data_IF_473871374503
#
_entry.id   IF_473871374503
#
_cell.length_a   1.000
_cell.length_b   1.000
_cell.length_c   1.000
_cell.angle_alpha   90.00
_cell.angle_beta   90.00
_cell.angle_gamma   90.00
#
_symmetry.space_group_name_H-M   'P 1'
#
loop_
_entity.id
_entity.type
_entity.pdbx_description
1 polymer ?
#
# COMPACT_ATOMS: atom_id res chain seq x y z
N UNK A 1 -13.66 6.18 -0.56
CA UNK A 1 -12.34 6.20 -1.38
C UNK A 1 -11.44 7.86 -0.95
N UNK A 2 -10.06 7.51 -1.96
CA UNK A 2 -9.72 8.84 -1.35
C UNK A 2 -9.93 9.40 -2.79
N UNK A 3 -9.74 10.20 -3.26
CA UNK A 3 -9.92 10.88 -4.28
C UNK A 3 -9.09 10.73 -5.56
N UNK A 4 -10.01 10.80 -6.63
CA UNK A 4 -9.77 10.22 -8.01
C UNK A 4 -9.64 8.63 -8.03
N UNK A 5 -10.45 8.07 -6.44
CA UNK A 5 -10.69 6.52 -7.04
C UNK A 5 -12.52 6.65 -6.84
N UNK A 6 -12.88 5.32 -7.56
CA UNK A 6 -14.52 5.26 -7.39
C UNK A 6 -15.09 5.61 -6.20
N UNK A 7 -16.65 6.39 -6.56
CA UNK A 7 -17.79 6.86 -5.62
C UNK A 7 -17.58 5.33 -4.41
N UNK A 8 -17.88 5.52 -3.08
CA UNK A 8 -17.90 4.51 -1.82
C UNK A 8 -16.17 4.41 -0.71
N UNK A 9 -16.63 3.48 0.15
CA UNK A 9 -15.65 2.81 0.79
C UNK A 9 -14.88 2.08 0.16
N UNK A 10 -13.28 2.82 0.91
CA UNK A 10 -12.28 1.72 0.15
C UNK A 10 -12.20 0.51 0.89
N UNK A 11 -12.86 0.49 2.17
CA UNK A 11 -12.62 -0.62 3.25
C UNK A 11 -14.43 -0.51 3.94
N UNK A 12 -15.02 -1.46 4.31
CA UNK A 12 -16.15 -1.64 5.09
C UNK A 12 -16.13 -2.37 5.80
N UNK A 13 -16.36 -2.00 7.45
CA UNK A 13 -15.45 -2.68 8.04
C UNK A 13 -16.88 -4.37 8.94
N UNK A 14 -17.47 -4.70 8.29
CA UNK A 14 -18.62 -5.89 8.12
C UNK A 14 -18.64 -5.40 10.30
N UNK A 15 -19.22 -7.02 9.98
CA UNK A 15 -19.38 -6.65 11.69
C UNK A 15 -17.95 -6.94 12.75
N UNK A 16 -18.16 -5.64 13.81
CA UNK A 16 -16.70 -5.59 14.32
C UNK A 16 -17.45 -6.20 16.32
N UNK A 17 -16.76 -6.19 16.57
CA UNK A 17 -16.36 -6.61 17.93
C UNK A 17 -14.91 -6.38 18.65
N UNK A 18 -15.04 -5.70 19.50
CA UNK A 18 -13.75 -5.58 20.64
C UNK A 18 -14.67 -5.56 21.96
N UNK A 19 -13.04 -6.13 22.41
CA UNK A 19 -13.00 -6.44 23.74
C UNK A 19 -11.59 -5.70 24.83
N UNK A 20 -12.26 -4.45 25.64
CA UNK A 20 -11.77 -3.71 25.68
C UNK A 20 -11.53 -3.40 27.65
N UNK A 21 -10.02 -3.01 27.79
CA UNK A 21 -9.55 -3.53 29.00
C UNK A 21 -10.54 -2.27 29.69
N UNK A 22 -11.69 -2.49 30.47
CA UNK A 22 -12.34 -0.81 31.15
C UNK A 22 -11.57 -0.18 31.92
N UNK A 23 -10.39 -0.84 32.90
CA UNK A 23 -9.38 0.02 33.86
C UNK A 23 -8.70 0.84 32.84
N UNK A 24 -8.39 1.04 31.87
CA UNK A 24 -7.53 1.24 30.76
C UNK A 24 -7.86 2.55 29.87
N UNK A 25 -9.11 2.66 30.37
CA UNK A 25 -10.09 3.68 29.44
C UNK A 25 -9.85 5.33 30.59
N UNK A 26 -9.36 5.10 31.99
CA UNK A 26 -8.46 6.43 32.11
C UNK A 26 -7.21 6.71 32.18
N UNK A 27 -6.62 5.53 31.95
CA UNK A 27 -4.88 6.22 31.39
C UNK A 27 -5.03 6.74 29.92
N UNK A 28 -3.46 6.99 29.72
CA UNK A 28 -2.91 7.39 28.88
C UNK A 28 -3.09 6.73 27.30
N UNK A 29 -3.66 5.11 27.95
CA UNK A 29 -3.43 4.32 26.82
C UNK A 29 -4.72 3.22 26.97
N UNK A 30 -5.27 3.48 26.18
CA UNK A 30 -6.42 2.40 26.13
C UNK A 30 -5.87 1.24 25.53
N UNK A 31 -6.38 0.17 26.55
CA UNK A 31 -6.02 -1.42 25.95
C UNK A 31 -7.14 -2.23 25.30
N UNK A 32 -6.90 -2.73 23.67
CA UNK A 32 -7.72 -3.39 23.34
C UNK A 32 -7.42 -4.86 23.34
N UNK A 33 -8.03 -5.36 23.79
CA UNK A 33 -7.19 -7.27 24.24
C UNK A 33 -7.47 -8.00 22.93
N UNK A 34 -9.00 -7.76 22.58
CA UNK A 34 -9.50 -8.35 20.77
C UNK A 34 -10.25 -7.13 20.04
N UNK A 35 -9.49 -6.87 18.61
CA UNK A 35 -10.80 -6.26 17.74
C UNK A 35 -10.82 -7.33 16.31
N UNK A 36 -11.81 -7.62 16.51
CA UNK A 36 -12.25 -8.05 15.60
C UNK A 36 -12.96 -7.77 14.42
N UNK A 37 -12.91 -7.67 13.34
CA UNK A 37 -13.58 -7.46 12.07
C UNK A 37 -14.19 -8.70 11.55
N UNK A 38 -15.33 -8.58 10.81
CA UNK A 38 -15.82 -9.84 10.40
C UNK A 38 -16.25 -10.07 9.07
N UNK A 39 -15.71 -10.18 8.10
CA UNK A 39 -16.37 -10.40 6.89
C UNK A 39 -16.34 -8.49 6.07
N UNK A 40 -14.82 -7.98 6.56
CA UNK A 40 -15.30 -6.53 5.97
C UNK A 40 -15.05 -6.63 4.35
N UNK A 41 -15.82 -5.57 3.94
CA UNK A 41 -16.13 -5.18 2.09
C UNK A 41 -14.43 -4.54 2.03
N UNK A 42 -13.30 -5.11 1.46
CA UNK A 42 -12.28 -4.61 1.00
C UNK A 42 -12.45 -4.76 -1.05
N UNK A 43 -12.84 -2.59 -1.10
CA UNK A 43 -12.38 -2.55 -2.53
C UNK A 43 -11.54 -1.88 -3.26
N UNK A 44 -10.35 -3.00 -3.92
CA UNK A 44 -9.48 -2.56 -4.16
C UNK A 44 -9.19 -1.98 -5.74
N UNK A 45 -9.10 -0.54 -6.06
CA UNK A 45 -8.97 -0.14 -7.05
C UNK A 45 -7.52 -0.06 -7.81
N UNK A 46 -6.94 -0.72 -8.88
CA UNK A 46 -5.86 -0.20 -8.97
C UNK A 46 -5.31 0.33 -10.62
N UNK A 47 -5.27 1.25 -10.53
CA UNK A 47 -4.23 1.73 -11.99
C UNK A 47 -2.64 1.80 -12.21
N UNK A 48 -2.47 1.78 -13.70
CA UNK A 48 -1.30 1.89 -13.59
C UNK A 48 -0.37 2.13 -12.81
N UNK A 49 0.20 3.10 -12.05
CA UNK A 49 1.05 3.87 -11.25
C UNK A 49 0.50 3.90 -9.92
N UNK A 50 -1.04 3.69 -9.75
CA UNK A 50 -1.52 3.85 -8.30
C UNK A 50 -3.13 3.23 -8.06
N UNK A 51 -2.76 3.17 -6.69
CA UNK A 51 -3.99 2.40 -6.10
C UNK A 51 -4.61 2.91 -4.51
N UNK A 52 -6.10 2.42 -4.90
CA UNK A 52 -6.17 3.21 -3.77
C UNK A 52 -6.07 3.13 -1.93
N UNK A 53 -5.83 1.88 -1.74
CA UNK A 53 -5.20 1.53 -0.44
C UNK A 53 -3.45 2.66 -0.27
N UNK A 54 -3.05 2.43 -1.26
CA UNK A 54 -1.92 3.33 -0.98
C UNK A 54 -1.56 5.26 -0.75
N UNK A 55 -2.99 5.35 -1.41
CA UNK A 55 -3.56 6.39 -1.82
C UNK A 55 -4.34 6.95 -0.46
N UNK A 56 -5.14 5.88 0.41
CA UNK A 56 -5.70 5.91 1.32
C UNK A 56 -4.35 5.70 2.95
N UNK A 57 -3.51 4.94 2.59
CA UNK A 57 -1.99 5.15 3.59
C UNK A 57 -1.75 6.86 3.76
N UNK A 58 -1.48 7.31 2.55
CA UNK A 58 -0.81 8.11 2.45
C UNK A 58 -1.73 10.12 3.09
N UNK A 59 -2.59 9.42 2.78
CA UNK A 59 -3.94 10.35 3.59
C UNK A 59 -4.10 10.21 5.50
N UNK A 60 -3.13 9.09 5.51
CA UNK A 60 -3.38 8.98 6.84
C UNK A 60 -2.80 10.41 7.71
N UNK A 61 -3.54 10.80 9.60
CA UNK A 61 -3.05 12.28 9.31
C UNK A 61 -1.51 11.93 10.07
N UNK A 62 -0.43 12.37 10.09
CA UNK A 62 1.37 12.39 10.35
C UNK A 62 1.00 12.18 12.06
N UNK A 63 1.70 11.81 12.47
CA UNK A 63 1.74 10.48 14.04
C UNK A 63 2.59 11.95 14.64
N UNK A 64 3.25 12.79 14.31
CA UNK A 64 3.82 14.54 14.31
C UNK A 64 2.74 15.64 14.43
N UNK A 65 1.51 15.31 13.68
CA UNK A 65 0.36 16.35 13.94
C UNK A 65 0.50 17.18 15.16
N UNK A 66 0.86 16.80 15.73
CA UNK A 66 0.82 18.49 16.60
C UNK A 66 0.85 20.16 15.78
N UNK A 67 -0.29 20.42 15.61
CA UNK A 67 -0.54 21.99 15.05
C UNK A 67 -1.98 22.32 14.30
N UNK A 68 -2.21 22.90 14.38
CA UNK A 68 -3.27 23.83 13.64
C UNK A 68 -3.89 23.96 12.68
N UNK A 69 -5.49 22.98 13.10
CA UNK A 69 -6.02 24.21 12.45
C UNK A 69 -7.37 24.57 12.97
N UNK A 70 -8.02 25.58 13.09
CA UNK A 70 -8.92 26.12 14.32
C UNK A 70 -10.31 25.48 14.57
N UNK A 71 -10.60 25.52 15.36
CA UNK A 71 -12.08 25.10 15.84
C UNK A 71 -12.05 23.74 15.80
N UNK A 72 -11.73 23.23 17.15
CA UNK A 72 -12.25 21.77 17.85
C UNK A 72 -11.73 22.60 19.32
N UNK A 73 -12.88 22.29 20.41
CA UNK A 73 -12.21 22.43 21.75
C UNK A 73 -11.14 20.89 22.04
N UNK A 74 -9.97 21.45 23.03
CA UNK A 74 -9.42 21.12 23.65
C UNK A 74 -10.54 19.92 24.38
N UNK A 75 -10.08 18.60 24.24
CA UNK A 75 -10.51 16.77 24.76
C UNK A 75 -9.25 16.82 24.76
N UNK A 76 -8.38 16.28 25.51
CA UNK A 76 -6.81 15.61 26.04
C UNK A 76 -6.46 15.01 25.08
N UNK A 77 -5.37 15.03 25.67
CA UNK A 77 -4.07 14.43 24.58
C UNK A 77 -4.30 13.23 24.17
N UNK A 78 -4.10 13.01 22.57
CA UNK A 78 -5.21 12.00 21.49
C UNK A 78 -4.69 10.41 22.26
N UNK A 79 -5.55 10.20 23.06
CA UNK A 79 -5.00 8.86 23.66
C UNK A 79 -4.47 7.83 23.19
N UNK A 80 -3.55 7.37 23.22
CA UNK A 80 -3.00 5.74 22.55
C UNK A 80 -3.69 4.65 22.72
N UNK A 81 -3.79 3.74 21.54
CA UNK A 81 -4.28 2.67 21.86
C UNK A 81 -3.04 1.59 21.94
N UNK A 82 -3.45 0.52 22.21
CA UNK A 82 -2.99 -0.91 22.55
C UNK A 82 -3.43 -1.85 22.40
N UNK A 83 -3.14 -2.77 20.91
CA UNK A 83 -4.17 -3.72 20.17
C UNK A 83 -3.43 -4.78 20.93
N UNK A 84 -4.05 -5.49 21.98
CA UNK A 84 -3.07 -7.19 21.45
C UNK A 84 -3.37 -7.91 20.67
N UNK A 85 -4.56 -8.00 20.04
CA UNK A 85 -4.85 -9.05 19.14
C UNK A 85 -5.89 -8.08 18.06
N UNK A 86 -5.62 -7.88 16.61
CA UNK A 86 -6.41 -7.94 15.71
C UNK A 86 -6.54 -9.11 14.69
N UNK A 87 -8.00 -8.98 14.84
CA UNK A 87 -8.69 -10.64 13.75
C UNK A 87 -9.30 -10.27 12.43
N UNK A 88 -8.87 -9.90 11.04
CA UNK A 88 -9.45 -9.56 9.64
C UNK A 88 -9.92 -11.09 9.42
N UNK A 89 -11.35 -11.49 9.48
CA UNK A 89 -11.67 -12.82 8.96
C UNK A 89 -12.64 -12.46 7.91
N UNK A 90 -12.23 -13.64 7.15
CA UNK A 90 -12.81 -13.96 6.07
C UNK A 90 -13.11 -12.19 4.99
N UNK A 91 -11.86 -11.76 4.73
CA UNK A 91 -12.34 -10.59 3.88
C UNK A 91 -12.49 -10.31 2.76
N UNK A 92 -13.51 -9.50 2.16
CA UNK A 92 -14.16 -9.79 1.21
C UNK A 92 -13.70 -8.95 0.24
N UNK A 93 -12.54 -9.35 -0.97
CA UNK A 93 -12.01 -8.17 -1.44
C UNK A 93 -12.25 -7.95 -2.66
N UNK A 94 -12.63 -7.10 -3.21
CA UNK A 94 -12.87 -6.67 -4.38
C UNK A 94 -11.79 -5.87 -5.38
N UNK A 95 -11.43 -6.65 -6.64
CA UNK A 95 -10.68 -6.02 -7.57
C UNK A 95 -11.14 -5.64 -8.43
N UNK A 96 -10.67 -3.57 -8.86
CA UNK A 96 -11.09 -3.18 -10.00
C UNK A 96 -10.04 -2.83 -10.35
N UNK A 97 -10.13 -3.30 -11.96
CA UNK A 97 -8.38 -2.93 -12.71
C UNK A 97 -8.50 -2.55 -14.21
N UNK A 98 -7.68 -1.98 -14.87
CA UNK A 98 -7.80 -1.50 -16.06
C UNK A 98 -9.07 -2.61 -16.80
N UNK A 99 -8.37 -3.85 -17.01
CA UNK A 99 -9.00 -4.98 -17.63
C UNK A 99 -10.09 -5.39 -17.48
N UNK A 100 -10.64 -5.06 -15.94
CA UNK A 100 -12.02 -5.77 -15.45
C UNK A 100 -11.76 -5.47 -13.72
N UNK A 101 -12.80 -6.51 -13.27
CA UNK A 101 -13.07 -6.25 -11.72
C UNK A 101 -13.51 -8.09 -11.36
N UNK A 102 -12.72 -8.57 -10.44
CA UNK A 102 -12.84 -9.88 -9.80
C UNK A 102 -12.93 -9.63 -8.02
N UNK A 103 -13.56 -10.45 -7.52
CA UNK A 103 -13.79 -10.95 -6.24
C UNK A 103 -13.39 -12.19 -5.76
N UNK A 104 -13.02 -12.13 -4.56
CA UNK A 104 -12.53 -13.04 -3.74
C UNK A 104 -12.43 -12.80 -1.95
N UNK A 105 -12.31 -14.08 -1.45
CA UNK A 105 -12.14 -14.12 -0.05
C UNK A 105 -10.80 -14.40 0.01
N UNK A 106 -10.39 -13.36 1.05
CA UNK A 106 -9.18 -13.33 1.29
C UNK A 106 -8.79 -14.16 2.46
N UNK A 107 -7.36 -14.67 2.93
CA UNK A 107 -6.95 -15.64 3.89
C UNK A 107 -7.34 -14.45 5.29
N UNK A 108 -7.69 -15.31 6.49
CA UNK A 108 -7.74 -14.59 7.74
C UNK A 108 -6.33 -13.87 8.14
N UNK A 109 -6.60 -12.54 8.58
CA UNK A 109 -4.97 -11.80 8.72
C UNK A 109 -5.54 -11.67 10.12
N UNK A 110 -4.36 -12.08 11.23
CA UNK A 110 -4.03 -11.97 12.67
C UNK A 110 -2.84 -11.31 12.76
N UNK A 111 -2.89 -10.49 13.58
CA UNK A 111 -1.90 -9.05 14.13
C UNK A 111 -2.03 -9.46 15.81
N UNK A 112 -1.33 -8.77 16.22
CA UNK A 112 -0.69 -9.13 17.77
C UNK A 112 0.46 -7.57 18.16
N UNK A 113 0.06 -7.42 18.98
CA UNK A 113 1.01 -6.22 19.91
C UNK A 113 1.00 -4.94 19.08
N UNK A 114 -0.57 -4.55 18.26
CA UNK A 114 0.18 -3.21 17.64
C UNK A 114 0.59 -2.08 18.60
N UNK A 115 1.47 -1.67 18.41
CA UNK A 115 1.43 -0.38 19.53
C UNK A 115 2.76 -0.48 21.24
N UNK A 116 2.35 -1.99 21.19
CA UNK A 116 3.49 -2.70 22.16
C UNK A 116 4.81 -1.70 22.43
N UNK A 117 5.32 -1.83 21.40
CA UNK A 117 7.17 -1.43 21.71
C UNK A 117 6.98 -0.08 22.01
N UNK A 118 5.53 0.99 21.57
CA UNK A 118 6.06 2.39 22.14
C UNK A 118 5.31 2.96 23.51
N UNK A 119 4.44 2.07 24.15
CA UNK A 119 3.56 1.84 25.03
C UNK A 119 2.37 2.52 24.82
N UNK A 120 1.81 2.20 23.42
CA UNK A 120 0.63 2.67 22.44
C UNK A 120 0.77 2.92 21.33
N UNK A 121 0.31 3.02 20.63
CA UNK A 121 0.02 3.80 18.84
C UNK A 121 -1.04 4.66 18.80
N UNK A 122 -0.52 5.46 17.96
CA UNK A 122 -1.95 6.60 17.77
C UNK A 122 -2.91 5.97 16.74
N UNK A 123 -4.22 6.06 16.83
CA UNK A 123 -5.21 5.27 15.73
C UNK A 123 -4.97 5.14 14.48
N UNK A 124 -3.94 6.23 13.87
CA UNK A 124 -3.08 5.91 12.45
C UNK A 124 -2.57 5.45 12.34
N UNK A 125 -1.19 5.78 13.35
CA UNK A 125 -0.48 4.67 12.79
C UNK A 125 -0.97 2.88 13.10
N UNK A 126 -2.02 2.87 14.42
CA UNK A 126 -2.54 1.77 14.30
C UNK A 126 -3.16 0.91 12.96
N UNK A 127 -4.16 2.05 12.18
CA UNK A 127 -4.51 1.95 11.22
C UNK A 127 -3.42 1.73 10.10
N UNK A 128 -2.54 2.08 9.76
CA UNK A 128 -1.30 2.52 9.20
C UNK A 128 -0.89 0.55 8.84
N UNK A 129 -0.39 0.09 10.22
CA UNK A 129 -0.34 -1.31 10.42
C UNK A 129 -1.38 -2.21 9.76
N UNK A 130 -2.39 -2.02 10.27
CA UNK A 130 -3.60 -3.06 9.72
C UNK A 130 -3.43 -2.70 8.39
N UNK A 131 -3.87 -1.60 7.37
CA UNK A 131 -3.79 -1.42 5.74
C UNK A 131 -2.28 -1.65 5.03
N UNK A 132 -1.40 -1.79 6.05
CA UNK A 132 -0.46 -2.38 5.08
C UNK A 132 -0.42 -4.08 4.88
N UNK A 133 -0.56 -4.50 6.11
CA UNK A 133 -0.67 -5.85 6.45
C UNK A 133 -1.94 -6.39 5.26
N UNK A 134 -2.95 -5.58 5.48
CA UNK A 134 -4.15 -5.66 4.22
C UNK A 134 -3.19 -5.83 2.59
N UNK A 135 -2.85 -4.93 2.36
CA UNK A 135 -1.20 -4.87 0.96
C UNK A 135 -0.69 -5.56 1.00
N UNK A 136 -0.42 -6.49 1.93
CA UNK A 136 0.35 -7.49 1.87
C UNK A 136 0.01 -8.64 1.28
N UNK A 137 -1.14 -9.15 2.26
CA UNK A 137 -2.21 -10.27 1.86
C UNK A 137 -3.10 -9.99 0.68
N UNK A 138 -3.48 -9.32 -0.09
CA UNK A 138 -3.05 -8.65 -1.24
C UNK A 138 -2.52 -9.13 -2.41
N UNK A 139 -1.24 -8.67 -2.24
CA UNK A 139 0.08 -8.77 -2.92
C UNK A 139 0.37 -10.53 -3.15
N UNK A 140 0.01 -11.58 -1.75
CA UNK A 140 0.22 -12.91 -1.97
C UNK A 140 -0.78 -12.97 -2.63
N UNK A 141 -2.26 -13.15 -2.64
CA UNK A 141 -3.46 -13.35 -3.44
C UNK A 141 -2.92 -13.36 -4.89
N UNK A 142 -2.72 -14.71 -5.24
CA UNK A 142 -2.42 -15.07 -6.68
C UNK A 142 -3.61 -14.34 -7.56
N UNK A 143 -3.62 -13.05 -8.42
CA UNK A 143 -4.87 -12.70 -8.68
C UNK A 143 -4.52 -12.81 -10.03
N UNK A 144 -4.91 -13.08 -10.92
CA UNK A 144 -4.43 -13.03 -12.48
C UNK A 144 -5.16 -11.42 -13.19
N UNK A 145 -5.93 -10.61 -12.51
CA UNK A 145 -5.96 -9.26 -13.09
C UNK A 145 -5.34 -8.42 -12.75
N UNK A 146 -4.32 -8.46 -11.55
CA UNK A 146 -3.19 -8.23 -11.08
C UNK A 146 -1.90 -8.55 -11.60
N UNK A 147 -1.84 -9.52 -12.49
CA UNK A 147 -0.47 -10.02 -12.79
C UNK A 147 -0.49 -9.50 -14.29
N UNK A 148 -1.44 -8.94 -15.21
CA UNK A 148 -1.74 -8.35 -16.21
C UNK A 148 -1.46 -7.01 -16.12
N UNK A 149 -1.76 -6.66 -14.82
CA UNK A 149 -1.02 -5.11 -15.05
C UNK A 149 0.61 -4.81 -14.42
N UNK A 150 1.08 -5.61 -13.61
CA UNK A 150 2.19 -6.10 -13.32
C UNK A 150 2.97 -6.08 -14.55
N UNK A 151 2.52 -7.29 -15.25
CA UNK A 151 3.11 -7.24 -16.72
C UNK A 151 3.51 -6.23 -17.48
N UNK A 152 2.50 -5.34 -17.69
CA UNK A 152 2.08 -4.07 -18.52
C UNK A 152 2.91 -3.18 -17.83
N UNK A 153 3.51 -3.14 -16.68
CA UNK A 153 4.21 -2.40 -15.64
C UNK A 153 6.11 -2.78 -16.29
N UNK A 154 6.18 -3.80 -15.99
CA UNK A 154 7.48 -4.35 -16.18
C UNK A 154 8.12 -4.10 -17.82
N UNK A 155 6.73 -4.46 -18.73
CA UNK A 155 6.78 -4.16 -20.47
C UNK A 155 7.18 -2.86 -20.34
N UNK A 156 6.39 -1.65 -19.91
CA UNK A 156 6.61 -0.11 -19.98
C UNK A 156 8.06 0.24 -19.63
N UNK A 157 8.49 -0.39 -18.21
CA UNK A 157 9.71 -0.12 -17.61
C UNK A 157 10.88 -0.65 -18.59
N UNK A 158 11.40 -1.91 -19.42
CA UNK A 158 11.69 -2.46 -20.00
C UNK A 158 11.94 -1.41 -21.47
N UNK A 159 10.64 -0.81 -21.89
CA UNK A 159 10.51 -0.21 -23.41
C UNK A 159 10.90 1.81 -23.25
N UNK A 160 11.09 1.86 -21.95
CA UNK A 160 11.57 3.05 -21.47
C UNK A 160 13.24 2.85 -21.23
N UNK A 161 13.74 1.93 -20.86
CA UNK A 161 15.41 1.84 -20.66
C UNK A 161 15.34 1.17 -22.09
N UNK A 162 15.39 0.74 -23.34
CA UNK A 162 15.22 0.57 -24.48
C UNK A 162 15.12 1.89 -25.41
N UNK A 163 14.48 2.97 -25.29
CA UNK A 163 14.47 4.39 -25.91
C UNK A 163 15.80 4.96 -25.08
N UNK A 164 16.19 5.02 -23.79
CA UNK A 164 17.53 5.79 -23.22
C UNK A 164 18.73 4.89 -24.27
N UNK A 165 18.44 3.75 -23.75
CA UNK A 165 19.76 2.83 -24.84
C UNK A 165 20.29 3.30 -25.81
N UNK A 166 18.75 3.48 -26.83
CA UNK A 166 19.36 3.78 -28.35
C UNK A 166 19.12 5.38 -28.30
N UNK A 167 18.80 6.10 -27.58
CA UNK A 167 18.95 7.64 -27.46
C UNK A 167 20.37 7.84 -27.03
N UNK A 168 21.02 6.99 -26.20
CA UNK A 168 22.58 7.16 -25.92
C UNK A 168 23.47 6.79 -27.28
N UNK A 169 22.87 5.28 -27.46
CA UNK A 169 23.84 4.81 -29.01
C UNK A 169 23.54 5.98 -30.07
N UNK A 170 22.41 6.30 -30.25
CA UNK A 170 22.94 7.28 -31.51
C UNK A 170 23.52 8.56 -31.36
N UNK A 171 23.72 9.24 -30.07
CA UNK A 171 24.27 10.55 -29.69
C UNK A 171 26.15 9.78 -29.85
N UNK A 172 25.96 8.84 -29.67
CA UNK A 172 27.68 8.27 -29.40
C UNK A 172 28.06 8.20 -30.98
N UNK A 173 27.02 7.32 -31.81
CA UNK A 173 27.84 7.17 -32.99
C UNK A 173 27.38 8.63 -34.19
N UNK A 174 26.47 9.74 -33.84
CA UNK A 174 27.06 11.23 -34.26
C UNK A 174 27.74 11.70 -33.76
N UNK A 175 28.80 11.30 -32.50
CA UNK A 175 29.66 12.19 -32.23
C UNK A 175 31.32 11.06 -32.63
N UNK A 176 30.97 10.20 -33.02
CA UNK A 176 32.13 9.67 -33.68
C UNK A 176 32.19 9.30 -35.42
N UNK A 177 30.99 9.72 -35.71
CA UNK A 177 31.01 9.24 -37.12
C UNK A 177 30.72 8.02 -37.72
N UNK A 178 30.56 7.18 -36.45
CA UNK A 178 30.69 5.56 -37.04
C UNK A 178 29.74 5.02 -36.23
N UNK A 179 29.07 3.71 -36.39
CA UNK A 179 27.92 2.79 -35.38
C UNK A 179 29.13 2.40 -34.15
N UNK A 180 28.22 2.15 -33.31
CA UNK A 180 28.88 1.43 -31.94
C UNK A 180 29.28 0.31 -32.67
N UNK A 181 28.60 -0.63 -33.07
CA UNK A 181 29.03 -1.62 -33.54
C UNK A 181 30.33 -2.26 -34.32
N UNK A 182 29.96 -1.09 -35.91
CA UNK A 182 31.27 -1.21 -36.18
C UNK A 182 32.99 -1.09 -35.73
N UNK A 183 32.79 0.11 -34.43
CA UNK A 183 33.90 0.33 -33.50
C UNK A 183 34.14 -1.13 -32.70
N UNK A 184 32.86 -1.66 -32.42
CA UNK A 184 33.36 -3.07 -31.26
C UNK A 184 34.10 -4.48 -32.27
N UNK A 185 33.29 -4.02 -33.96
CA UNK A 185 33.87 -5.41 -34.56
C UNK A 185 36.00 -5.23 -34.74
N UNK A 186 36.06 -3.58 -34.92
CA UNK A 186 37.13 -3.33 -35.31
C UNK A 186 38.37 -3.63 -34.10
N UNK A 187 38.12 -3.34 -32.82
CA UNK A 187 38.75 -3.31 -31.60
C UNK A 187 38.99 -5.19 -31.88
N UNK A 188 37.89 -5.97 -31.65
CA UNK A 188 38.07 -7.45 -31.53
C UNK A 188 38.77 -8.25 -32.54
N UNK A 189 38.99 -7.32 -33.81
CA UNK A 189 39.68 -7.75 -34.82
C UNK A 189 41.80 -7.53 -34.78
N UNK A 190 41.32 -6.62 -34.32
CA UNK A 190 42.72 -6.17 -33.56
C UNK A 190 43.21 -6.52 -32.62
N UNK A 191 42.74 -7.42 -32.36
CA UNK A 191 43.06 -8.84 -30.79
C UNK A 191 43.50 -9.72 -31.10
N UNK A 192 42.82 -10.66 -32.11
CA UNK A 192 43.14 -11.58 -32.89
C UNK A 192 44.81 -11.26 -33.93
#
# INVERSE_FOLDING_TARGET
>A
NPAGFSEGPAIALGAVEARVNLASIFDDTIEIELLRLAQPQINYETKITRDNLRALLANLPSSDAGSESEEAPATDSAKKILLRRVEILGPLLSVTAALGSTQLILPDIILTDIGGANGGASIAAAAEVVIRELLGSIGEANLPSLDQVRQGVEDRAREEVEKIEDQLAEKVEEALGTSVDALSNRLRNLRN
#
